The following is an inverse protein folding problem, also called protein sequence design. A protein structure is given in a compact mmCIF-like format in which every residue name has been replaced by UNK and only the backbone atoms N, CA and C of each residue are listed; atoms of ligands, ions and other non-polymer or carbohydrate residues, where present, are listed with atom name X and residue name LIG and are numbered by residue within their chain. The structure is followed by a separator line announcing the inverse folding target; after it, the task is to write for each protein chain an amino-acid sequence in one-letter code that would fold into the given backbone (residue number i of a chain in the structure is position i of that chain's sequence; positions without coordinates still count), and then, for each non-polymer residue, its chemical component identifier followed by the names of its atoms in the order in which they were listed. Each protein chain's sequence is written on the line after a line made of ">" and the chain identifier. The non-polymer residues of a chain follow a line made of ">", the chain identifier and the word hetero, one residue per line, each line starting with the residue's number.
data_IF_106871857913
#
_entry.id   IF_106871857913
#
_cell.length_a   1.000
_cell.length_b   1.000
_cell.length_c   1.000
_cell.angle_alpha   90.00
_cell.angle_beta   90.00
_cell.angle_gamma   90.00
#
_symmetry.space_group_name_H-M   'P 1'
#
loop_
_entity.id
_entity.type
_entity.pdbx_description
1 polymer ?
#
# COMPACT_ATOMS: atom_id res chain seq x y z
N UNK A 1 -1.06 -13.04 -8.60
CA UNK A 1 0.67 -13.55 -7.99
C UNK A 1 0.53 -12.60 -7.25
N UNK A 2 1.21 -13.01 -6.23
CA UNK A 2 1.93 -12.24 -5.04
C UNK A 2 3.38 -11.62 -4.82
N UNK A 3 3.51 -10.50 -4.56
CA UNK A 3 5.03 -9.91 -4.72
C UNK A 3 5.44 -9.03 -3.33
N UNK A 4 6.11 -10.15 -2.94
CA UNK A 4 6.60 -9.55 -1.44
C UNK A 4 8.20 -9.43 -1.30
N UNK A 5 8.58 -8.41 -0.53
CA UNK A 5 10.07 -8.45 -0.03
C UNK A 5 10.32 -8.76 1.10
N UNK A 6 11.32 -9.66 1.41
CA UNK A 6 11.31 -10.00 2.97
C UNK A 6 12.67 -9.61 3.45
N UNK A 7 12.73 -8.57 4.23
CA UNK A 7 14.30 -8.15 4.22
C UNK A 7 15.13 -8.61 5.83
N UNK A 8 16.32 -9.18 5.49
CA UNK A 8 17.14 -9.38 6.55
C UNK A 8 18.00 -8.34 6.50
N UNK A 9 19.25 -8.32 7.32
CA UNK A 9 19.78 -7.06 7.71
C UNK A 9 20.65 -6.82 6.46
N UNK A 10 20.94 -7.71 5.95
CA UNK A 10 22.16 -7.37 4.62
C UNK A 10 21.76 -7.27 3.11
N UNK A 11 20.53 -8.30 2.92
CA UNK A 11 19.58 -8.53 1.25
C UNK A 11 18.29 -8.58 1.85
N UNK A 12 17.27 -8.40 0.48
CA UNK A 12 16.13 -8.74 0.48
C UNK A 12 15.78 -10.00 -0.18
N UNK A 13 14.82 -10.75 0.29
CA UNK A 13 14.76 -12.19 -0.92
C UNK A 13 13.00 -11.22 -1.50
N UNK A 14 13.06 -10.99 -2.67
CA UNK A 14 11.76 -10.97 -3.59
C UNK A 14 11.27 -12.20 -3.83
N UNK A 15 9.98 -12.10 -3.30
CA UNK A 15 8.99 -13.57 -3.65
C UNK A 15 8.08 -12.84 -4.49
N UNK A 16 8.25 -13.86 -5.67
CA UNK A 16 7.07 -14.26 -6.60
C UNK A 16 5.85 -15.76 -6.35
N UNK A 17 5.14 -15.13 -5.34
CA UNK A 17 3.75 -16.38 -4.95
C UNK A 17 3.08 -16.21 -6.29
N UNK A 18 1.72 -17.45 -6.43
CA UNK A 18 0.97 -17.75 -7.02
C UNK A 18 -0.08 -17.89 -5.62
N UNK A 19 -1.04 -17.19 -5.44
CA UNK A 19 -1.87 -17.12 -4.40
C UNK A 19 -2.79 -18.56 -4.71
N UNK A 20 -2.95 -19.07 -6.37
CA UNK A 20 -3.97 -20.22 -6.36
C UNK A 20 -3.59 -21.50 -5.80
N UNK A 21 -2.40 -21.54 -5.92
CA UNK A 21 -1.50 -23.03 -5.84
C UNK A 21 -0.77 -22.83 -4.82
N UNK A 22 -0.68 -21.72 -4.18
CA UNK A 22 0.27 -21.71 -2.54
C UNK A 22 1.13 -22.16 -2.94
N UNK A 23 2.07 -21.50 -4.42
CA UNK A 23 3.48 -22.25 -4.70
C UNK A 23 4.01 -20.78 -5.16
N UNK A 24 5.05 -20.68 -4.49
CA UNK A 24 6.52 -19.83 -4.84
C UNK A 24 7.15 -20.43 -6.29
N UNK A 25 6.67 -19.28 -7.40
CA UNK A 25 7.04 -19.01 -8.86
C UNK A 25 8.45 -19.21 -9.06
N UNK A 26 8.82 -18.28 -8.25
CA UNK A 26 10.27 -17.45 -8.04
C UNK A 26 10.81 -16.91 -7.07
N UNK A 27 11.77 -16.48 -6.66
CA UNK A 27 12.61 -16.02 -6.24
C UNK A 27 13.97 -15.37 -6.04
N UNK A 28 14.02 -14.24 -5.62
CA UNK A 28 15.73 -13.74 -6.22
C UNK A 28 16.20 -12.76 -5.35
N UNK A 29 17.43 -12.91 -4.44
CA UNK A 29 18.01 -12.48 -3.37
C UNK A 29 18.78 -11.25 -4.23
N UNK A 30 18.62 -9.90 -3.31
CA UNK A 30 19.06 -8.44 -4.31
C UNK A 30 19.50 -7.78 -2.69
N UNK A 31 20.33 -7.04 -3.17
CA UNK A 31 21.05 -6.17 -1.72
C UNK A 31 20.08 -5.30 -1.68
N UNK A 32 19.13 -4.64 -1.86
CA UNK A 32 18.38 -3.92 -1.91
C UNK A 32 17.09 -3.84 -3.29
N UNK A 33 15.81 -3.79 -2.62
CA UNK A 33 14.86 -4.10 -3.96
C UNK A 33 14.94 -2.10 -4.67
N UNK A 34 15.23 -2.83 -5.94
CA UNK A 34 14.75 -1.32 -7.02
C UNK A 34 14.42 -1.65 -8.09
N UNK A 35 13.77 -1.01 -8.97
CA UNK A 35 13.19 -0.79 -10.30
C UNK A 35 13.61 -2.25 -11.44
N UNK A 36 15.02 -1.88 -11.18
CA UNK A 36 15.61 -2.63 -12.32
C UNK A 36 15.46 -4.12 -11.72
N UNK A 37 15.91 -4.87 -10.69
CA UNK A 37 15.65 -5.87 -10.36
C UNK A 37 13.98 -6.38 -10.66
N UNK A 38 13.04 -5.45 -10.38
CA UNK A 38 11.94 -6.30 -10.63
C UNK A 38 11.55 -6.11 -12.38
N UNK A 39 11.91 -5.13 -12.89
CA UNK A 39 11.85 -5.47 -14.21
C UNK A 39 12.39 -6.48 -15.09
N UNK A 40 13.45 -7.02 -14.62
CA UNK A 40 14.51 -8.01 -14.94
C UNK A 40 13.48 -9.60 -14.69
N UNK A 41 13.30 -9.32 -13.27
CA UNK A 41 12.39 -10.40 -12.54
C UNK A 41 11.06 -10.72 -13.04
N UNK A 42 10.26 -9.82 -13.51
CA UNK A 42 8.88 -9.49 -14.50
C UNK A 42 9.30 -10.06 -15.79
N UNK A 43 10.19 -9.48 -16.65
CA UNK A 43 10.29 -9.89 -17.59
C UNK A 43 10.64 -11.76 -17.81
N UNK A 44 11.45 -12.26 -16.97
CA UNK A 44 11.67 -13.69 -16.64
C UNK A 44 9.99 -14.42 -16.60
N UNK A 45 9.47 -13.91 -15.58
CA UNK A 45 7.81 -14.85 -15.59
C UNK A 45 7.13 -14.69 -16.56
N UNK A 46 7.52 -13.54 -17.12
CA UNK A 46 6.48 -13.06 -19.07
C UNK A 46 7.28 -14.13 -19.85
N UNK A 47 8.39 -14.53 -20.14
CA UNK A 47 8.88 -15.50 -20.88
C UNK A 47 8.63 -16.83 -20.43
N UNK A 48 8.49 -17.42 -19.25
CA UNK A 48 7.98 -18.64 -18.90
C UNK A 48 6.46 -19.25 -19.00
N UNK A 49 5.82 -18.35 -20.00
CA UNK A 49 4.44 -18.26 -20.00
C UNK A 49 3.32 -18.29 -19.20
N UNK A 50 3.66 -17.77 -17.78
CA UNK A 50 2.57 -17.63 -17.04
C UNK A 50 1.76 -16.62 -17.49
N UNK A 51 0.30 -17.12 -16.92
CA UNK A 51 -0.82 -15.96 -17.19
C UNK A 51 -1.31 -15.45 -16.20
N UNK A 52 -0.52 -14.06 -15.56
CA UNK A 52 -0.74 -13.23 -14.84
C UNK A 52 -1.63 -12.27 -14.83
N UNK A 53 -2.74 -12.91 -14.46
CA UNK A 53 -4.06 -11.99 -13.92
C UNK A 53 -4.36 -10.87 -13.49
N UNK A 54 -3.81 -11.18 -12.15
CA UNK A 54 -3.57 -9.75 -11.57
C UNK A 54 -2.05 -10.22 -10.76
N UNK A 55 -1.73 -9.14 -9.96
CA UNK A 55 -0.66 -8.71 -9.34
C UNK A 55 -0.97 -7.89 -7.96
N UNK A 56 -0.59 -8.29 -6.50
CA UNK A 56 -0.91 -8.04 -5.47
C UNK A 56 0.62 -7.76 -4.86
N UNK A 57 0.41 -6.46 -4.50
CA UNK A 57 1.97 -6.09 -3.37
C UNK A 57 1.70 -5.09 -2.38
N UNK A 58 2.15 -4.53 -1.72
CA UNK A 58 2.91 -3.68 -0.34
C UNK A 58 2.85 -1.82 -1.45
N UNK A 59 2.87 -1.98 -2.82
CA UNK A 59 3.18 -0.96 -4.20
C UNK A 59 4.07 -0.07 -3.71
N UNK A 60 5.33 -0.69 -3.12
CA UNK A 60 6.78 -0.53 -3.59
C UNK A 60 6.86 0.87 -5.27
N UNK A 61 7.89 2.13 -5.17
CA UNK A 61 7.12 2.84 -6.10
C UNK A 61 8.04 1.97 -7.44
N UNK A 62 9.02 1.34 -7.20
CA UNK A 62 9.75 0.57 -7.82
C UNK A 62 9.26 -0.53 -8.61
N UNK A 63 8.38 -1.36 -7.86
CA UNK A 63 7.37 -2.40 -8.66
C UNK A 63 6.65 -1.69 -9.45
N UNK A 64 5.74 -0.81 -8.92
CA UNK A 64 4.46 0.15 -9.57
C UNK A 64 4.81 0.31 -10.67
N UNK A 65 6.27 0.73 -10.98
CA UNK A 65 6.88 1.05 -12.46
C UNK A 65 7.09 0.15 -13.47
N UNK A 66 7.67 -0.97 -12.71
CA UNK A 66 8.15 -2.04 -13.27
C UNK A 66 6.81 -2.91 -14.35
N UNK A 67 6.11 -3.51 -13.01
CA UNK A 67 4.27 -3.72 -13.42
C UNK A 67 3.99 -2.99 -14.57
N UNK A 68 3.71 -1.71 -14.82
CA UNK A 68 3.37 -0.77 -15.55
C UNK A 68 4.24 -0.79 -16.61
N UNK A 69 5.27 -1.20 -17.04
CA UNK A 69 6.65 -1.53 -18.11
C UNK A 69 6.28 -2.77 -18.66
N UNK A 70 6.52 -4.01 -17.63
CA UNK A 70 6.57 -5.38 -18.27
C UNK A 70 4.82 -5.95 -18.42
N UNK A 71 3.93 -5.09 -17.83
CA UNK A 71 2.69 -6.07 -17.50
C UNK A 71 1.74 -4.48 -17.45
N UNK A 72 1.82 -3.43 -18.86
CA UNK A 72 0.88 -2.76 -18.64
C UNK A 72 -1.10 -2.80 -18.63
N UNK A 73 -1.18 -3.87 -18.83
CA UNK A 73 -2.57 -4.16 -18.69
C UNK A 73 -3.23 -5.05 -17.42
N UNK A 74 -1.63 -5.06 -16.81
CA UNK A 74 -2.34 -6.44 -15.74
C UNK A 74 -3.15 -5.21 -14.46
N UNK A 75 -3.97 -6.20 -13.60
CA UNK A 75 -4.44 -5.67 -12.57
C UNK A 75 -3.72 -5.65 -11.45
N UNK A 76 -2.97 -4.05 -10.39
CA UNK A 76 -2.42 -4.09 -9.82
C UNK A 76 -2.65 -3.77 -8.42
N UNK A 77 -2.55 -4.61 -7.70
CA UNK A 77 -3.43 -5.04 -6.14
C UNK A 77 -2.66 -4.80 -5.39
N UNK A 78 -3.12 -3.35 -4.71
CA UNK A 78 -2.67 -3.23 -2.97
C UNK A 78 -2.69 -4.09 -1.84
N UNK A 79 -1.85 -4.40 -1.18
CA UNK A 79 -1.85 -5.43 -0.22
C UNK A 79 -2.72 -4.57 1.40
N UNK A 80 -3.96 -4.52 1.23
CA UNK A 80 -4.95 -4.29 2.18
C UNK A 80 -4.12 -3.96 3.85
N UNK A 81 -3.64 -5.10 3.98
CA UNK A 81 -2.41 -5.62 5.54
C UNK A 81 -1.56 -4.07 4.80
N UNK A 82 -0.34 -4.53 4.40
CA UNK A 82 0.72 -3.53 4.31
C UNK A 82 0.02 -2.03 4.38
N UNK A 83 -1.60 -1.60 3.88
CA UNK A 83 -1.65 -0.25 4.02
C UNK A 83 -2.15 0.44 5.20
N UNK A 84 -2.90 -0.91 5.91
CA UNK A 84 -3.28 -0.84 7.35
C UNK A 84 -1.96 -0.50 8.28
N UNK A 85 -1.12 -1.33 7.96
CA UNK A 85 0.04 -1.82 9.19
C UNK A 85 0.71 -0.29 9.14
N UNK A 86 1.14 0.23 7.91
CA UNK A 86 1.62 1.17 7.83
C UNK A 86 1.10 2.44 8.14
N UNK A 87 -0.26 2.81 7.68
CA UNK A 87 -1.20 3.53 8.49
C UNK A 87 -0.97 3.44 9.92
N UNK A 88 -1.34 2.58 10.61
CA UNK A 88 -1.46 2.70 12.06
C UNK A 88 0.19 2.34 12.62
N UNK A 89 1.48 2.43 12.21
CA UNK A 89 2.66 3.23 12.67
C UNK A 89 2.94 4.24 12.76
N UNK A 90 2.17 5.47 11.64
CA UNK A 90 2.29 6.55 11.21
C UNK A 90 0.80 7.39 12.61
N UNK A 91 0.10 6.72 12.87
CA UNK A 91 -1.14 7.11 13.81
C UNK A 91 -0.58 6.94 15.38
N UNK A 92 0.63 6.06 15.38
CA UNK A 92 0.93 5.65 17.06
C UNK A 92 -0.29 5.29 17.89
N UNK A 93 0.11 4.35 18.62
CA UNK A 93 -0.70 3.04 19.63
C UNK A 93 -2.02 4.46 20.09
N UNK A 94 -1.63 5.35 20.55
CA UNK A 94 -2.58 6.17 21.27
C UNK A 94 -2.40 7.86 21.00
N UNK A 95 -3.03 7.69 19.85
CA UNK A 95 -3.50 9.16 19.14
C UNK A 95 -4.06 10.51 19.87
N UNK A 96 -3.82 11.59 20.56
CA UNK A 96 -3.62 12.42 21.46
C UNK A 96 -5.29 12.81 20.58
N UNK A 97 -4.87 13.83 19.48
CA UNK A 97 -5.69 14.65 18.65
C UNK A 97 -6.85 13.49 18.41
N UNK A 98 -8.26 14.23 18.27
CA UNK A 98 -9.30 13.66 17.36
C UNK A 98 -9.25 13.03 16.44
N UNK A 99 -8.44 14.39 15.65
CA UNK A 99 -8.05 13.76 13.79
C UNK A 99 -7.23 12.34 13.74
N UNK A 100 -6.42 12.13 15.11
CA UNK A 100 -6.06 10.93 15.12
C UNK A 100 -6.27 9.12 15.35
N UNK A 101 -7.34 9.98 16.34
CA UNK A 101 -8.31 8.82 17.26
C UNK A 101 -8.77 8.27 15.99
N UNK A 102 -9.88 9.57 15.34
CA UNK A 102 -10.89 8.90 14.28
C UNK A 102 -10.47 8.28 13.49
N UNK A 103 -9.21 8.79 12.81
CA UNK A 103 -8.51 8.41 11.58
C UNK A 103 -8.23 6.93 12.16
N UNK A 104 -7.73 6.66 13.33
CA UNK A 104 -7.13 5.19 13.64
C UNK A 104 -8.44 4.07 14.30
N UNK A 105 -9.73 4.86 14.29
CA UNK A 105 -10.86 4.00 14.08
C UNK A 105 -10.92 3.24 12.82
N UNK A 106 -11.17 4.43 11.31
CA UNK A 106 -11.25 3.83 10.30
C UNK A 106 -10.08 2.99 9.58
N UNK A 107 -9.01 2.98 9.94
CA UNK A 107 -7.71 2.64 9.65
C UNK A 107 -7.82 1.13 9.75
N UNK A 108 -8.65 0.75 11.15
CA UNK A 108 -8.47 -0.49 11.94
C UNK A 108 -9.28 -1.45 11.47
N UNK A 109 -10.81 -0.50 10.72
CA UNK A 109 -11.74 -1.80 9.75
C UNK A 109 -11.41 -1.54 8.28
N UNK A 110 -10.26 -1.44 7.81
CA UNK A 110 -9.66 -1.50 6.48
C UNK A 110 -9.73 -2.93 6.37
N UNK A 111 -9.26 -3.70 6.90
CA UNK A 111 -9.14 -5.41 6.21
C UNK A 111 -10.51 -6.15 6.53
N UNK A 112 -11.69 -5.26 7.11
CA UNK A 112 -13.05 -5.67 7.33
C UNK A 112 -13.85 -5.71 5.91
N UNK A 113 -13.30 -4.81 5.33
CA UNK A 113 -14.39 -4.00 3.78
C UNK A 113 -14.32 -5.58 2.54
N UNK A 114 -15.77 -6.16 2.99
CA UNK A 114 -15.47 -7.43 1.90
C UNK A 114 -16.80 -6.74 1.13
N UNK A 115 -17.07 -6.23 0.75
CA UNK A 115 -18.49 -5.64 0.11
C UNK A 115 -18.34 -4.13 -0.36
N UNK A 116 -19.00 -3.99 -1.53
CA UNK A 116 -19.25 -2.76 -2.31
C UNK A 116 -19.61 -1.47 -0.60
N UNK A 117 -20.56 -1.38 -0.30
CA UNK A 117 -21.10 -0.91 0.51
C UNK A 117 -20.12 -0.64 1.74
N UNK A 118 -19.44 -1.65 1.94
CA UNK A 118 -18.39 -1.25 3.36
C UNK A 118 -17.57 -0.71 2.57
N UNK A 119 -17.20 -0.61 1.08
CA UNK A 119 -15.86 0.11 0.39
C UNK A 119 -16.47 1.82 0.66
N UNK A 120 -17.48 1.71 -0.33
CA UNK A 120 -18.18 2.86 -0.30
C UNK A 120 -18.42 3.75 0.86
N UNK A 121 -19.06 3.30 2.02
CA UNK A 121 -19.10 3.38 3.17
C UNK A 121 -17.99 4.04 3.82
N UNK A 122 -17.21 2.78 3.64
CA UNK A 122 -15.37 3.86 4.28
C UNK A 122 -14.71 4.79 3.70
N UNK A 123 -14.90 4.92 2.37
CA UNK A 123 -14.28 6.17 1.25
C UNK A 123 -14.96 7.59 1.78
N UNK A 124 -16.38 7.12 1.91
CA UNK A 124 -17.15 8.60 2.23
C UNK A 124 -16.69 8.93 3.60
N UNK A 125 -16.26 7.63 4.82
CA UNK A 125 -15.78 8.15 5.91
C UNK A 125 -14.32 9.04 5.83
N UNK A 126 -13.43 8.10 5.01
CA UNK A 126 -12.02 9.05 4.75
C UNK A 126 -12.01 10.30 4.11
N UNK A 127 -12.92 10.71 3.25
CA UNK A 127 -13.33 11.44 2.63
C UNK A 127 -13.66 12.87 3.74
N UNK A 128 -14.58 12.66 4.63
CA UNK A 128 -15.56 12.87 5.43
C UNK A 128 -14.41 13.28 6.16
N UNK A 129 -13.45 13.01 6.59
CA UNK A 129 -12.06 12.54 7.52
C UNK A 129 -11.37 14.24 6.93
N UNK A 130 -11.27 13.48 5.90
CA UNK A 130 -10.23 14.55 4.99
C UNK A 130 -10.44 16.20 5.04
N UNK A 131 -12.02 16.46 4.95
CA UNK A 131 -12.33 17.71 4.70
C UNK A 131 -12.54 18.44 5.99
N UNK A 132 -12.82 17.88 7.36
CA UNK A 132 -13.08 18.25 8.44
C UNK A 132 -11.92 18.49 9.11
N UNK A 133 -10.32 17.68 8.67
CA UNK A 133 -9.38 18.34 9.30
C UNK A 133 -8.31 18.91 8.60
N UNK A 134 -8.48 19.46 7.13
CA UNK A 134 -7.82 19.73 6.37
C UNK A 134 -7.32 21.25 7.03
N UNK A 135 -7.66 22.17 7.26
CA UNK A 135 -6.81 23.43 7.78
C UNK A 135 -6.16 22.85 9.53
N UNK A 136 -6.52 21.86 10.00
CA UNK A 136 -5.61 21.52 11.09
C UNK A 136 -4.65 20.50 10.84
N UNK A 137 -4.51 19.89 9.49
CA UNK A 137 -3.65 19.43 8.96
C UNK A 137 -2.74 20.40 8.34
N UNK A 138 -3.36 21.51 7.85
CA UNK A 138 -2.33 22.43 7.26
C UNK A 138 -1.21 23.43 8.06
N UNK A 139 -1.81 23.41 9.52
CA UNK A 139 -1.07 24.33 10.92
C UNK A 139 0.84 23.81 10.50
N UNK A 140 1.20 24.70 10.79
CA UNK A 140 2.77 24.92 11.03
C UNK A 140 3.91 25.41 12.28
N UNK A 141 4.19 24.81 12.91
CA UNK A 141 5.35 25.02 13.72
C UNK A 141 6.42 25.97 13.15
N UNK A 142 7.09 26.53 13.62
CA UNK A 142 8.21 27.63 13.75
C UNK A 142 9.56 27.37 14.54
N UNK A 143 10.12 27.19 14.23
CA UNK A 143 11.50 27.18 15.16
C UNK A 143 11.76 28.73 15.57
N UNK A 144 12.79 29.00 16.70
CA UNK A 144 13.44 30.25 16.79
C UNK A 144 14.26 30.78 15.68
N UNK A 145 14.48 30.06 14.73
CA UNK A 145 15.19 30.37 13.49
C UNK A 145 14.62 31.14 12.47
N UNK A 146 12.93 31.05 12.72
CA UNK A 146 12.22 31.11 11.68
C UNK A 146 11.81 30.21 10.38
N UNK A 147 12.67 28.46 10.74
CA UNK A 147 12.31 28.07 9.85
C UNK A 147 10.56 26.97 10.00
N UNK A 148 9.91 26.91 9.45
CA UNK A 148 8.79 26.27 9.44
C UNK A 148 8.45 25.34 8.96
N UNK A 149 7.75 24.42 9.59
CA UNK A 149 7.30 22.53 9.05
C UNK A 149 5.82 22.49 9.97
N UNK A 150 5.25 21.62 8.63
CA UNK A 150 3.68 21.12 9.41
C UNK A 150 3.97 20.80 10.76
N UNK A 151 2.78 20.56 11.49
CA UNK A 151 2.55 20.43 12.57
C UNK A 151 2.38 19.03 12.48
N UNK A 152 1.88 18.53 11.80
CA UNK A 152 1.34 16.84 12.01
C UNK A 152 1.43 16.45 10.81
N UNK A 153 3.11 16.41 10.87
CA UNK A 153 3.19 15.40 9.74
C UNK A 153 3.10 13.68 9.28
N UNK A 154 2.69 13.07 10.27
CA UNK A 154 2.76 11.68 9.98
C UNK A 154 1.49 11.44 10.13
N UNK A 155 0.39 12.45 10.56
CA UNK A 155 -0.97 12.46 9.80
C UNK A 155 -1.39 12.93 8.51
N UNK A 156 -0.46 14.02 7.52
CA UNK A 156 0.07 14.23 6.41
C UNK A 156 0.04 12.59 5.81
N UNK A 157 1.67 12.13 6.18
CA UNK A 157 1.29 11.12 5.46
C UNK A 157 0.97 9.95 5.70
N UNK A 158 0.59 9.82 6.53
CA UNK A 158 -0.69 8.78 6.56
C UNK A 158 -2.03 9.37 5.76
N UNK A 159 -2.30 9.96 5.57
CA UNK A 159 -3.28 10.77 4.41
C UNK A 159 -3.29 10.39 3.04
N UNK A 160 -1.73 10.73 2.59
CA UNK A 160 -1.39 10.48 1.64
C UNK A 160 -1.04 9.32 1.55
N UNK A 161 -0.36 8.20 2.23
CA UNK A 161 -0.49 6.95 2.22
C UNK A 161 -1.98 6.18 1.54
N UNK A 162 -2.97 6.44 2.45
CA UNK A 162 -4.39 6.04 1.99
C UNK A 162 -4.54 6.78 0.74
N UNK A 163 -4.76 7.88 0.26
CA UNK A 163 -4.85 8.48 -0.90
C UNK A 163 -4.09 8.07 -2.01
N UNK A 164 -3.15 7.76 -2.29
CA UNK A 164 -2.58 6.92 -3.10
C UNK A 164 -2.43 5.47 -3.26
N UNK A 165 -3.00 4.50 -2.14
CA UNK A 165 -3.47 3.21 -2.43
C UNK A 165 -4.87 3.42 -2.90
N UNK A 166 -5.72 4.18 -2.36
CA UNK A 166 -7.08 3.91 -2.96
C UNK A 166 -7.56 3.52 -4.24
N UNK A 167 -7.13 4.48 -5.24
CA UNK A 167 -7.14 3.67 -6.56
C UNK A 167 -6.80 2.08 -7.02
N UNK A 168 -6.01 1.35 -5.82
CA UNK A 168 -5.76 0.14 -6.75
C UNK A 168 -6.02 -1.11 -5.13
N UNK A 169 -6.58 -0.41 -3.93
CA UNK A 169 -6.92 -1.23 -2.68
C UNK A 169 -8.02 -2.03 -2.69
N UNK A 170 -8.87 -1.98 -3.89
CA UNK A 170 -10.62 -2.86 -3.63
C UNK A 170 -10.61 -3.90 -4.44
N UNK A 171 -9.35 -3.83 -5.54
CA UNK A 171 -9.55 -4.61 -6.72
C UNK A 171 -10.18 -6.55 -6.55
N UNK A 172 -9.82 -6.59 -5.28
CA UNK A 172 -10.25 -7.91 -4.83
C UNK A 172 -12.11 -8.21 -4.68
N UNK A 173 -12.62 -7.26 -4.62
CA UNK A 173 -14.18 -7.07 -4.82
C UNK A 173 -14.65 -7.06 -5.57
N UNK A 174 -13.65 -6.69 -6.98
CA UNK A 174 -14.52 -7.06 -8.54
C UNK A 174 -13.94 -8.57 -9.07
N UNK A 175 -12.92 -9.24 -8.53
CA UNK A 175 -12.60 -10.37 -8.75
C UNK A 175 -12.13 -10.98 -7.81
N UNK A 176 -12.93 -12.15 -7.03
CA UNK A 176 -12.42 -13.11 -5.87
C UNK A 176 -11.08 -13.74 -6.62
N UNK A 177 -10.69 -14.03 -7.13
CA UNK A 177 -9.38 -14.32 -7.94
C UNK A 177 -7.66 -13.40 -7.32
N UNK A 178 -8.27 -12.44 -7.15
CA UNK A 178 -7.49 -11.05 -6.90
C UNK A 178 -7.11 -11.55 -5.24
N UNK A 179 -6.25 -11.70 -4.73
CA UNK A 179 -5.86 -11.51 -3.05
C UNK A 179 -5.57 -10.06 -2.74
N UNK A 180 -6.36 -10.40 -1.75
CA UNK A 180 -6.74 -9.06 -0.94
C UNK A 180 -5.15 -8.74 -0.68
N UNK A 181 -4.58 -9.33 0.11
CA UNK A 181 -3.47 -9.58 0.61
C UNK A 181 -2.10 -10.00 -0.10
N UNK A 182 -1.20 -9.16 -0.01
CA UNK A 182 0.78 -9.88 -0.26
C UNK A 182 0.70 -10.50 1.46
#
# INVERSE_FOLDING_TARGET
>A
MIIDGTYTSDFCILNYLDNDLKYLQFYNIVERENYNNYVADLELLKQSGLNIVSITSDGQKGLIKAINRVFPKVIHQRCIIHVQRMSLIYLTRFPKTEAGITLRYWVRKLHEIDSYEKRDFWIMQFDGWCRKYDLFLKEKSQSLSGRKWYTHKLLRRNRSLIKNALPNIFHYLYNPEIPKSS
#
